data_IF_000671815210
#
_entry.id   IF_000671815210
#
_cell.length_a   1.000
_cell.length_b   1.000
_cell.length_c   1.000
_cell.angle_alpha   90.00
_cell.angle_beta   90.00
_cell.angle_gamma   90.00
#
_symmetry.space_group_name_H-M   'P 1'
#
loop_
_entity.id
_entity.type
_entity.pdbx_description
1 polymer ?
#
# COMPACT_ATOMS: atom_id res chain seq x y z
N UNK A 1 -7.46 -1.26 -17.05
CA UNK A 1 -7.67 -2.09 -15.31
C UNK A 1 -8.44 -3.32 -15.39
N UNK A 2 -7.62 -3.97 -14.89
CA UNK A 2 -8.98 -5.41 -14.99
C UNK A 2 -9.12 -5.26 -13.28
N UNK A 3 -10.84 -5.27 -13.87
CA UNK A 3 -11.38 -5.01 -12.01
C UNK A 3 -11.73 -6.36 -11.89
N UNK A 4 -11.49 -7.24 -10.80
CA UNK A 4 -12.21 -8.52 -9.85
C UNK A 4 -13.43 -8.12 -9.69
N UNK A 5 -14.36 -6.67 -9.24
CA UNK A 5 -14.91 -6.44 -8.96
C UNK A 5 -15.99 -5.89 -10.05
N UNK A 6 -17.07 -6.03 -10.72
CA UNK A 6 -17.73 -5.32 -11.80
C UNK A 6 -17.56 -3.89 -11.96
N UNK A 7 -17.39 -3.04 -12.69
CA UNK A 7 -17.24 -1.66 -12.68
C UNK A 7 -18.36 -0.76 -12.41
N UNK A 8 -19.49 -1.34 -12.56
CA UNK A 8 -20.99 -0.59 -12.11
C UNK A 8 -20.72 -0.80 -10.74
N UNK A 9 -20.48 -2.38 -9.83
CA UNK A 9 -20.37 -2.03 -8.41
C UNK A 9 -19.18 -1.05 -7.81
N UNK A 10 -18.22 -1.18 -8.68
CA UNK A 10 -17.02 0.09 -8.42
C UNK A 10 -17.24 1.27 -8.12
N UNK A 11 -18.02 1.81 -9.30
CA UNK A 11 -18.63 2.69 -9.11
C UNK A 11 -19.38 3.13 -8.30
N UNK A 12 -20.31 2.35 -7.66
CA UNK A 12 -21.26 2.60 -6.92
C UNK A 12 -20.82 2.57 -5.41
N UNK A 13 -19.77 1.80 -5.23
CA UNK A 13 -19.14 2.00 -4.12
C UNK A 13 -17.81 3.31 -4.07
N UNK A 14 -17.33 3.82 -5.34
CA UNK A 14 -16.91 4.93 -5.21
C UNK A 14 -18.13 6.27 -5.21
N UNK A 15 -19.10 5.96 -5.47
CA UNK A 15 -19.71 7.19 -5.17
C UNK A 15 -20.19 7.03 -3.68
N UNK A 16 -20.31 6.41 -2.89
CA UNK A 16 -20.73 6.18 -1.17
C UNK A 16 -19.68 5.73 -0.37
N UNK A 17 -18.39 6.15 -1.39
CA UNK A 17 -17.39 6.67 -0.41
C UNK A 17 -17.34 8.06 -0.12
N UNK A 18 -16.80 8.38 1.08
CA UNK A 18 -16.33 10.01 1.51
C UNK A 18 -15.13 10.33 0.53
N UNK A 19 -15.41 11.46 -0.55
CA UNK A 19 -15.02 11.96 -0.95
C UNK A 19 -13.37 12.45 -0.55
N UNK A 20 -12.24 12.15 -1.31
CA UNK A 20 -11.25 12.45 -0.88
C UNK A 20 -10.47 13.93 -0.38
N UNK A 21 -9.67 14.50 0.42
CA UNK A 21 -9.46 15.78 0.08
C UNK A 21 -9.19 16.53 -1.52
N UNK A 22 -9.58 17.50 -1.34
CA UNK A 22 -8.96 18.31 -2.95
C UNK A 22 -7.97 18.30 -3.26
N UNK A 23 -6.93 18.33 -2.50
CA UNK A 23 -5.28 17.83 -2.78
C UNK A 23 -5.42 16.55 -3.28
N UNK A 24 -5.75 15.62 -2.55
CA UNK A 24 -5.51 14.35 -2.91
C UNK A 24 -6.39 14.07 -4.80
N UNK A 25 -7.24 14.91 -4.85
CA UNK A 25 -8.02 14.62 -6.23
C UNK A 25 -7.03 15.30 -7.45
N UNK A 26 -6.38 16.75 -6.77
CA UNK A 26 -5.09 17.21 -7.97
C UNK A 26 -4.28 16.68 -8.16
N UNK A 27 -3.66 15.90 -6.84
CA UNK A 27 -2.58 14.81 -6.71
C UNK A 27 -3.15 13.70 -8.04
N UNK A 28 -4.25 12.94 -7.75
CA UNK A 28 -4.74 12.01 -8.94
C UNK A 28 -4.81 12.57 -10.71
N UNK A 29 -5.13 13.75 -10.66
CA UNK A 29 -5.71 14.77 -11.94
C UNK A 29 -3.86 14.90 -12.45
N UNK A 30 -2.96 15.50 -11.59
CA UNK A 30 -1.88 15.36 -11.88
C UNK A 30 -1.00 14.15 -12.57
N UNK A 31 -1.25 12.96 -11.87
CA UNK A 31 -0.83 11.54 -11.63
C UNK A 31 -0.85 10.96 -13.18
N UNK A 32 -2.26 11.20 -13.22
CA UNK A 32 -2.25 10.90 -14.51
C UNK A 32 -2.49 11.50 -15.78
N UNK A 33 -1.44 12.85 -15.83
CA UNK A 33 -1.23 13.86 -16.74
C UNK A 33 0.10 13.38 -17.11
N UNK A 34 0.67 13.16 -16.20
CA UNK A 34 2.10 13.56 -15.99
C UNK A 34 2.94 12.10 -15.66
N UNK A 35 2.95 10.99 -15.16
CA UNK A 35 3.46 10.23 -14.87
C UNK A 35 3.41 8.70 -15.96
N UNK A 36 4.14 7.79 -15.97
CA UNK A 36 3.93 7.10 -16.56
C UNK A 36 3.54 5.82 -15.65
N UNK A 37 2.37 5.11 -16.25
CA UNK A 37 1.68 3.77 -15.57
C UNK A 37 0.68 4.28 -14.43
N UNK A 38 -0.31 5.42 -14.75
CA UNK A 38 -1.31 6.03 -13.90
C UNK A 38 -2.20 5.18 -13.13
N UNK A 39 -2.66 4.05 -13.55
CA UNK A 39 -3.23 3.20 -13.01
C UNK A 39 -2.75 2.49 -11.72
N UNK A 40 -1.27 2.35 -11.83
CA UNK A 40 -0.59 2.58 -10.39
C UNK A 40 -1.28 3.34 -9.26
N UNK A 41 -1.79 4.39 -9.45
CA UNK A 41 -2.52 4.75 -8.31
C UNK A 41 -3.60 4.16 -7.46
N UNK A 42 -2.98 4.48 -6.15
CA UNK A 42 -3.72 3.80 -5.21
C UNK A 42 -5.47 3.79 -4.95
N UNK A 43 -5.53 5.21 -5.21
CA UNK A 43 -7.69 5.71 -5.74
C UNK A 43 -8.03 5.70 -4.24
N UNK A 44 -9.26 6.49 -4.61
CA UNK A 44 -10.47 6.71 -3.90
C UNK A 44 -10.74 5.46 -2.68
N UNK A 45 -10.96 4.59 -3.36
CA UNK A 45 -11.51 3.42 -2.33
C UNK A 45 -10.76 2.71 -1.47
N UNK A 46 -9.53 2.52 -1.83
CA UNK A 46 -8.33 1.97 -1.08
C UNK A 46 -7.69 3.14 -0.19
N UNK A 47 -7.51 3.85 -0.69
CA UNK A 47 -6.73 4.76 0.09
C UNK A 47 -7.72 5.69 1.56
N UNK A 48 -8.95 5.34 1.33
CA UNK A 48 -9.78 5.45 2.18
C UNK A 48 -9.72 4.13 3.01
N UNK A 49 -9.66 3.05 2.84
CA UNK A 49 -9.80 1.65 3.40
C UNK A 49 -8.18 1.74 4.41
N UNK A 50 -6.97 2.74 3.64
CA UNK A 50 -5.67 2.65 4.42
C UNK A 50 -5.67 3.69 5.29
N UNK A 51 -6.78 4.81 5.32
CA UNK A 51 -6.63 5.76 6.25
C UNK A 51 -7.72 5.18 7.48
N UNK A 52 -8.72 5.03 7.15
CA UNK A 52 -9.68 3.94 8.28
C UNK A 52 -8.67 2.73 9.05
N UNK A 53 -8.09 2.34 8.33
CA UNK A 53 -6.69 1.30 8.98
C UNK A 53 -5.77 1.61 10.08
N UNK A 54 -5.26 2.82 9.40
CA UNK A 54 -3.87 3.47 10.49
C UNK A 54 -4.87 4.26 11.49
N UNK A 55 -6.44 4.98 11.03
CA UNK A 55 -7.15 5.32 12.23
C UNK A 55 -7.23 4.82 12.93
N UNK A 56 -8.19 3.24 13.08
CA UNK A 56 -8.41 2.37 13.81
C UNK A 56 -7.55 1.60 14.60
N UNK A 57 -6.55 1.44 13.98
CA UNK A 57 -5.19 1.01 14.92
C UNK A 57 -4.50 1.93 15.66
N UNK A 58 -4.34 3.10 15.72
CA UNK A 58 -3.89 4.26 16.31
C UNK A 58 -2.73 4.04 15.69
N UNK A 59 -2.25 3.79 14.92
CA UNK A 59 -0.52 3.59 13.92
C UNK A 59 -0.12 4.61 14.11
N UNK A 60 0.89 4.95 15.26
CA UNK A 60 2.06 5.55 15.10
C UNK A 60 3.45 5.31 14.62
N UNK A 61 3.93 4.31 14.21
CA UNK A 61 4.88 4.19 13.46
C UNK A 61 4.15 3.13 11.89
N UNK A 62 4.38 3.68 11.19
CA UNK A 62 3.75 3.16 9.65
C UNK A 62 4.88 3.17 8.66
N UNK A 63 5.39 2.01 8.08
CA UNK A 63 6.01 2.11 6.82
C UNK A 63 4.98 1.29 5.73
N UNK A 64 5.25 2.54 4.31
CA UNK A 64 5.33 1.94 3.33
C UNK A 64 6.15 1.69 2.27
N UNK A 65 5.69 0.38 1.41
CA UNK A 65 6.96 0.38 0.43
C UNK A 65 6.40 0.40 -1.08
N UNK A 66 6.58 1.88 -1.50
CA UNK A 66 6.32 2.00 -2.77
C UNK A 66 6.11 3.50 -2.72
N UNK A 67 6.10 4.22 -2.92
CA UNK A 67 5.46 5.86 -2.91
C UNK A 67 4.65 6.36 -3.69
N UNK A 68 5.22 6.00 -5.23
CA UNK A 68 4.89 6.84 -6.76
C UNK A 68 4.57 8.41 -6.12
N UNK A 69 3.31 8.54 -6.43
CA UNK A 69 3.12 9.62 -6.43
C UNK A 69 2.81 10.59 -5.25
N UNK A 70 2.69 9.45 -3.90
CA UNK A 70 2.43 10.16 -2.57
C UNK A 70 1.08 9.67 -2.02
N UNK A 71 0.21 9.73 -3.19
CA UNK A 71 -1.68 9.49 -2.44
C UNK A 71 -1.88 8.43 -1.61
N UNK A 72 -1.42 7.14 -1.33
CA UNK A 72 -1.08 6.52 -0.44
C UNK A 72 -0.72 6.98 0.69
N UNK A 73 0.29 7.39 1.07
CA UNK A 73 1.27 7.85 2.09
C UNK A 73 0.40 8.93 2.90
N UNK A 74 -0.18 9.66 2.09
CA UNK A 74 -1.28 10.85 1.88
C UNK A 74 -2.82 10.65 2.52
N UNK A 75 -3.28 9.56 1.74
CA UNK A 75 -4.23 8.90 2.98
C UNK A 75 -3.95 8.59 4.34
N UNK A 76 -2.55 7.58 4.06
CA UNK A 76 -2.42 7.34 5.51
C UNK A 76 -2.35 8.33 6.70
N UNK A 77 -1.84 9.69 6.11
CA UNK A 77 -1.32 10.39 7.07
C UNK A 77 -2.24 11.13 7.90
N UNK A 78 -3.30 11.43 6.89
CA UNK A 78 -5.00 11.73 8.02
C UNK A 78 -5.31 10.83 8.22
N UNK A 79 -5.66 9.44 8.48
CA UNK A 79 -5.45 8.45 9.64
C UNK A 79 -4.79 8.09 10.76
N UNK A 80 -3.29 9.14 10.66
CA UNK A 80 -2.20 9.02 12.03
C UNK A 80 -2.60 9.72 13.53
N UNK A 81 -2.93 9.52 14.51
CA UNK A 81 -2.92 10.02 15.70
C UNK A 81 -1.73 10.98 16.06
N UNK A 82 -1.85 11.74 17.12
CA UNK A 82 -1.10 12.77 17.58
C UNK A 82 0.76 12.22 17.45
N UNK A 83 1.40 12.54 16.99
CA UNK A 83 3.26 12.14 16.65
C UNK A 83 3.25 10.81 16.32
N UNK A 84 1.80 10.28 15.41
CA UNK A 84 2.14 9.56 14.10
C UNK A 84 3.22 9.81 13.09
N UNK A 85 4.03 8.73 12.25
CA UNK A 85 4.79 9.05 10.99
C UNK A 85 4.87 8.02 10.14
N UNK A 86 4.81 8.27 8.88
CA UNK A 86 4.80 7.58 7.81
C UNK A 86 6.39 7.64 7.67
N UNK A 87 7.26 6.00 7.34
CA UNK A 87 8.60 5.97 6.87
C UNK A 87 7.65 5.60 5.29
N UNK A 88 8.05 5.93 4.29
CA UNK A 88 7.60 5.44 3.14
C UNK A 88 8.88 5.45 2.28
N UNK A 89 9.29 4.46 0.83
CA UNK A 89 10.35 4.04 0.25
C UNK A 89 10.37 4.49 -0.97
N UNK A 90 10.94 4.61 -2.01
CA UNK A 90 10.88 4.87 -2.96
C UNK A 90 12.11 4.73 -4.07
N UNK A 91 12.23 3.68 -5.53
CA UNK A 91 13.40 4.45 -5.96
C UNK A 91 13.71 5.10 -7.48
N UNK A 92 12.73 5.88 -7.35
CA UNK A 92 12.35 6.85 -9.07
C UNK A 92 12.16 7.78 -8.45
N UNK A 93 13.33 8.94 -8.90
CA UNK A 93 13.22 9.93 -8.03
C UNK A 93 11.94 11.22 -8.52
N UNK A 94 11.52 10.52 -10.30
CA UNK A 94 10.87 11.11 -11.00
C UNK A 94 9.50 11.26 -9.95
N UNK A 95 9.31 10.10 -9.57
CA UNK A 95 7.94 10.02 -8.51
C UNK A 95 8.00 10.53 -6.93
N UNK A 96 9.26 10.46 -6.89
CA UNK A 96 9.59 11.24 -5.78
C UNK A 96 9.68 12.99 -5.70
N UNK A 97 9.97 12.97 -6.62
CA UNK A 97 9.53 14.54 -7.04
C UNK A 97 7.97 14.80 -7.13
N UNK A 98 6.95 14.38 -7.87
CA UNK A 98 5.66 14.67 -7.38
C UNK A 98 5.14 14.50 -6.01
N UNK A 99 5.87 13.23 -5.12
CA UNK A 99 5.26 13.51 -3.62
C UNK A 99 5.46 14.19 -3.11
N UNK A 100 6.82 14.67 -2.71
CA UNK A 100 7.84 15.43 -2.13
C UNK A 100 6.69 16.78 -1.82
N UNK A 101 6.37 17.64 -3.40
CA UNK A 101 5.49 18.76 -3.90
C UNK A 101 4.27 18.70 -2.97
N UNK A 102 3.33 17.46 -2.77
CA UNK A 102 2.29 17.12 -2.62
C UNK A 102 2.35 16.90 -0.92
N UNK A 103 3.12 16.34 -0.64
CA UNK A 103 3.65 16.71 1.19
C UNK A 103 3.60 17.63 1.25
N UNK A 104 4.55 18.55 0.84
CA UNK A 104 4.83 19.97 1.35
C UNK A 104 3.67 20.79 1.23
N UNK A 105 2.28 20.56 0.71
CA UNK A 105 1.54 21.30 0.35
C UNK A 105 0.23 20.83 1.56
N UNK A 106 0.33 19.37 1.68
CA UNK A 106 -0.22 18.88 2.86
C UNK A 106 -0.37 19.24 4.42
N UNK A 107 -1.15 19.25 4.88
CA UNK A 107 -1.31 19.55 6.81
C UNK A 107 -0.47 18.53 7.36
N UNK A 108 -0.33 17.35 6.66
CA UNK A 108 0.24 16.25 7.36
C UNK A 108 1.60 15.94 6.80
N UNK A 109 2.29 16.69 5.69
CA UNK A 109 3.65 16.75 5.08
C UNK A 109 4.88 16.31 6.08
N UNK A 110 4.92 17.62 7.37
CA UNK A 110 5.96 16.91 8.38
C UNK A 110 5.91 15.53 8.68
N UNK A 111 4.72 14.76 8.28
CA UNK A 111 4.05 12.93 9.36
C UNK A 111 5.20 12.16 8.27
N UNK A 112 5.56 12.66 7.17
CA UNK A 112 5.86 11.41 6.34
C UNK A 112 7.41 11.94 5.62
N UNK A 113 8.32 10.77 5.74
CA UNK A 113 9.23 10.28 5.20
C UNK A 113 9.68 9.97 4.24
N UNK A 114 10.24 10.50 2.63
CA UNK A 114 10.45 9.21 1.64
C UNK A 114 12.10 9.11 2.26
N UNK A 115 11.88 8.07 1.80
CA UNK A 115 13.48 7.25 1.79
C UNK A 115 13.97 6.57 0.20
N UNK A 116 14.92 7.23 -0.32
CA UNK A 116 15.12 6.97 -1.60
C UNK A 116 16.19 5.28 -1.38
N UNK A 117 15.64 4.67 -2.41
CA UNK A 117 16.68 3.35 -2.61
C UNK A 117 15.79 2.11 -2.27
N UNK A 118 16.60 0.78 -2.20
CA UNK A 118 15.83 -0.09 -2.26
C UNK A 118 15.52 -0.53 -0.77
N UNK A 119 13.93 -0.91 -0.74
CA UNK A 119 12.92 -0.98 0.66
C UNK A 119 13.91 -1.63 1.48
N UNK A 120 14.48 -2.82 1.20
CA UNK A 120 14.84 -3.91 2.27
C UNK A 120 16.03 -3.07 3.01
N UNK A 121 16.64 -2.30 2.62
CA UNK A 121 17.75 -1.63 3.12
C UNK A 121 17.56 -0.18 4.27
N UNK A 122 16.44 -0.21 3.28
CA UNK A 122 15.38 0.83 4.57
C UNK A 122 15.12 0.09 5.45
N UNK A 123 14.41 -0.94 5.62
CA UNK A 123 13.58 -1.74 6.84
C UNK A 123 14.65 -1.97 7.32
N UNK A 124 15.76 -2.39 6.93
CA UNK A 124 17.16 -3.02 7.84
C UNK A 124 17.88 -1.86 8.60
N UNK A 125 17.94 -0.73 8.00
CA UNK A 125 18.27 0.56 8.83
C UNK A 125 17.32 1.32 9.83
N UNK A 126 16.15 1.41 9.36
CA UNK A 126 15.06 1.56 10.37
C UNK A 126 15.13 1.29 11.63
N UNK A 127 14.60 -0.09 11.59
CA UNK A 127 14.79 -1.20 12.80
C UNK A 127 13.91 -1.40 13.25
N UNK A 128 13.29 -1.64 14.53
CA UNK A 128 12.34 -1.33 15.42
C UNK A 128 10.97 -2.12 14.76
N UNK A 129 9.87 -2.11 16.05
CA UNK A 129 7.90 -2.75 15.26
C UNK A 129 7.41 -1.14 14.60
N UNK A 130 6.63 -1.99 13.68
CA UNK A 130 5.56 -1.31 13.38
C UNK A 130 4.25 -1.63 13.39
N UNK A 131 3.38 -0.53 13.15
CA UNK A 131 1.79 -0.59 13.96
C UNK A 131 1.23 -0.42 12.48
N UNK A 132 1.03 -0.17 11.64
CA UNK A 132 1.18 -0.66 10.01
C UNK A 132 2.14 -0.53 9.01
N UNK A 133 1.79 -1.58 8.31
CA UNK A 133 2.37 -2.07 7.00
C UNK A 133 2.25 -2.04 5.96
N UNK A 134 2.67 -0.70 4.78
CA UNK A 134 1.61 -1.43 3.63
C UNK A 134 2.65 -1.42 2.40
N UNK A 135 2.55 -2.66 1.75
CA UNK A 135 3.36 -3.08 0.59
C UNK A 135 2.73 -3.45 -0.74
N UNK A 136 3.41 -1.89 -1.33
CA UNK A 136 3.02 -2.18 -2.88
C UNK A 136 4.26 -1.35 -4.00
N UNK A 137 5.13 -1.98 -3.70
CA UNK A 137 6.24 -2.32 -4.43
C UNK A 137 6.57 -3.11 -5.59
N UNK A 138 8.08 -3.46 -5.63
CA UNK A 138 8.57 -4.44 -6.87
C UNK A 138 7.42 -5.79 -6.36
N UNK A 139 7.55 -6.77 -6.50
CA UNK A 139 6.11 -8.32 -6.52
C UNK A 139 7.63 -8.96 -6.39
N UNK A 140 8.23 -8.80 -7.14
CA UNK A 140 9.45 -9.81 -7.20
C UNK A 140 9.75 -10.26 -5.56
N UNK A 141 9.86 -8.74 -4.75
CA UNK A 141 10.44 -8.29 -3.66
C UNK A 141 9.57 -8.84 -2.81
N UNK A 142 8.17 -9.42 -2.92
CA UNK A 142 7.01 -8.98 -2.03
C UNK A 142 6.62 -10.19 -0.92
N UNK A 143 7.71 -11.81 -1.47
CA UNK A 143 8.17 -12.66 -0.21
C UNK A 143 9.31 -12.46 0.63
N UNK A 144 10.20 -11.79 -0.05
CA UNK A 144 11.14 -11.18 0.80
C UNK A 144 10.94 -9.84 2.05
N UNK A 145 10.14 -9.07 1.73
CA UNK A 145 9.42 -7.98 2.21
C UNK A 145 8.77 -8.66 3.51
N UNK A 146 7.56 -9.88 2.84
CA UNK A 146 6.83 -9.80 4.25
C UNK A 146 7.85 -11.02 5.02
N UNK A 147 8.71 -11.48 4.93
CA UNK A 147 9.49 -12.06 5.75
C UNK A 147 10.44 -11.19 6.71
N UNK A 148 10.62 -9.83 6.01
CA UNK A 148 11.56 -9.00 7.07
C UNK A 148 10.61 -8.34 8.00
N UNK A 149 8.77 -8.29 7.71
CA UNK A 149 8.63 -7.58 7.80
C UNK A 149 7.22 -7.97 8.92
N UNK A 150 7.10 -9.53 8.45
CA UNK A 150 6.53 -10.04 9.66
C UNK A 150 6.71 -10.22 11.02
N UNK A 151 8.24 -10.71 11.21
CA UNK A 151 8.58 -10.74 12.67
C UNK A 151 9.11 -9.08 13.31
N UNK A 152 8.69 -7.99 12.72
CA UNK A 152 8.26 -6.63 13.12
C UNK A 152 7.03 -5.89 13.16
N UNK A 153 6.28 -6.73 13.07
CA UNK A 153 4.40 -6.48 13.41
C UNK A 153 4.99 -5.76 14.88
N UNK A 154 4.28 -4.82 15.24
CA UNK A 154 3.88 -4.52 16.42
C UNK A 154 3.02 -5.73 17.35
N UNK A 155 2.51 -5.71 18.65
CA UNK A 155 1.68 -6.93 18.93
C UNK A 155 -0.11 -6.86 18.21
N UNK A 156 -0.30 -5.12 17.77
CA UNK A 156 -1.28 -4.82 17.64
C UNK A 156 -1.17 -4.71 16.19
N UNK A 157 -0.19 -4.73 15.62
CA UNK A 157 0.21 -4.40 14.47
C UNK A 157 -0.22 -5.03 12.83
N UNK A 158 -0.81 -4.32 11.94
CA UNK A 158 -1.51 -5.08 10.95
C UNK A 158 -0.48 -4.69 9.38
N UNK A 159 -0.47 -5.80 8.71
CA UNK A 159 0.54 -5.81 7.48
C UNK A 159 -0.53 -5.84 6.13
N UNK A 160 -1.14 -4.73 5.24
CA UNK A 160 -1.77 -4.95 4.39
C UNK A 160 -0.17 -4.75 2.89
N UNK A 161 -0.80 -6.05 1.70
CA UNK A 161 -0.02 -6.35 1.46
C UNK A 161 -1.67 -6.02 -0.43
N UNK A 162 -0.73 -5.07 -1.31
CA UNK A 162 -1.33 -4.56 -2.52
C UNK A 162 -1.49 -5.95 -3.54
N UNK A 163 -2.51 -5.90 -4.85
CA UNK A 163 -2.07 -6.71 -5.60
C UNK A 163 -1.99 -8.00 -5.39
N UNK A 164 -2.62 -8.85 -4.41
CA UNK A 164 -2.72 -10.00 -4.09
C UNK A 164 -4.16 -11.01 -5.07
N UNK A 165 -4.39 -10.49 -5.71
CA UNK A 165 -5.32 -11.04 -6.69
C UNK A 165 -4.82 -10.54 -8.24
N UNK A 166 -4.07 -10.01 -8.76
CA UNK A 166 -2.97 -9.49 -9.59
C UNK A 166 -3.95 -9.43 -10.71
N UNK A 167 -5.04 -8.81 -10.96
CA UNK A 167 -6.11 -8.77 -12.02
C UNK A 167 -6.72 -10.21 -12.26
N UNK A 168 -7.16 -11.01 -11.76
CA UNK A 168 -7.50 -12.58 -11.75
C UNK A 168 -6.99 -13.39 -12.40
N UNK A 169 -5.94 -12.98 -12.68
CA UNK A 169 -4.53 -13.58 -13.07
C UNK A 169 -4.12 -15.14 -12.35
N UNK A 170 -4.08 -15.01 -11.21
CA UNK A 170 -4.09 -15.84 -10.08
C UNK A 170 -4.87 -16.88 -10.68
N UNK A 171 -5.89 -16.72 -10.85
CA UNK A 171 -6.84 -17.83 -11.47
C UNK A 171 -6.76 -18.63 -12.62
N UNK A 172 -5.19 -18.09 -13.79
CA UNK A 172 -5.40 -18.67 -14.47
C UNK A 172 -3.98 -19.64 -14.40
N UNK A 173 -4.56 -20.90 -14.42
CA UNK A 173 -3.22 -21.83 -14.33
C UNK A 173 -2.10 -21.68 -15.75
N UNK A 174 -2.55 -21.40 -16.72
CA UNK A 174 -1.74 -21.12 -17.97
C UNK A 174 -0.87 -20.41 -18.30
N UNK A 175 -0.95 -19.11 -16.93
CA UNK A 175 -0.32 -17.71 -16.81
C UNK A 175 1.26 -18.08 -16.08
N UNK A 176 2.45 -18.51 -16.44
CA UNK A 176 3.38 -18.99 -15.95
C UNK A 176 4.87 -17.62 -16.22
N UNK A 177 3.65 -16.42 -16.72
CA UNK A 177 4.27 -15.10 -15.90
C UNK A 177 5.24 -14.81 -14.96
N UNK A 178 6.41 -14.90 -14.69
CA UNK A 178 7.20 -14.38 -13.11
C UNK A 178 6.58 -13.89 -12.40
N UNK A 179 6.08 -12.40 -12.75
CA UNK A 179 5.13 -12.31 -11.58
C UNK A 179 3.97 -12.43 -10.85
N UNK A 180 3.00 -13.16 -11.97
CA UNK A 180 1.68 -13.69 -11.57
C UNK A 180 2.12 -15.23 -10.76
N UNK A 181 3.51 -15.93 -10.71
CA UNK A 181 3.67 -17.01 -10.10
C UNK A 181 4.19 -16.79 -8.40
N UNK A 182 4.98 -15.67 -8.56
CA UNK A 182 5.78 -14.68 -7.17
C UNK A 182 4.35 -14.39 -6.46
N UNK A 183 3.19 -14.13 -6.71
CA UNK A 183 2.13 -13.45 -6.06
C UNK A 183 1.20 -14.71 -5.61
N UNK A 184 0.96 -15.86 -6.71
CA UNK A 184 0.65 -17.08 -6.45
C UNK A 184 1.09 -17.29 -5.09
N UNK A 185 2.39 -18.18 -5.43
CA UNK A 185 3.55 -18.59 -4.23
C UNK A 185 3.34 -17.84 -2.94
N UNK A 186 3.36 -16.11 -2.99
CA UNK A 186 2.96 -15.70 -1.85
C UNK A 186 1.79 -15.68 -1.05
N UNK A 187 0.50 -15.86 -2.09
CA UNK A 187 -0.58 -15.94 -1.22
C UNK A 187 -0.45 -17.67 -0.52
N UNK A 188 0.08 -18.43 -1.15
CA UNK A 188 -0.35 -19.65 -0.60
C UNK A 188 0.80 -19.99 0.80
N UNK A 189 2.39 -19.21 0.43
CA UNK A 189 2.94 -19.13 2.08
C UNK A 189 2.09 -18.21 2.89
N UNK A 190 1.50 -17.09 2.97
CA UNK A 190 1.05 -16.32 3.39
C UNK A 190 0.03 -17.13 4.56
N UNK A 191 -1.29 -18.32 3.86
CA UNK A 191 -2.19 -18.80 4.33
C UNK A 191 -1.75 -19.94 4.82
N UNK A 192 -0.61 -20.59 4.38
CA UNK A 192 0.53 -21.57 5.01
C UNK A 192 1.15 -21.45 6.29
N UNK A 193 1.26 -20.02 6.44
CA UNK A 193 2.22 -19.05 7.61
C UNK A 193 1.61 -19.47 9.29
N UNK A 194 2.03 -20.29 10.26
CA UNK A 194 1.44 -20.67 11.72
C UNK A 194 2.14 -19.07 12.00
N UNK A 195 2.56 -18.50 12.35
CA UNK A 195 3.01 -17.66 12.11
C UNK A 195 2.07 -16.40 12.41
N UNK A 196 1.48 -16.46 11.74
CA UNK A 196 0.37 -15.16 10.85
C UNK A 196 -0.75 -15.27 11.17
N UNK A 197 -1.95 -14.36 11.23
CA UNK A 197 -3.11 -14.47 10.31
C UNK A 197 -3.96 -13.50 9.40
N UNK A 198 -4.02 -13.85 8.51
CA UNK A 198 -4.47 -13.57 7.22
C UNK A 198 -6.37 -13.57 6.71
N UNK A 199 -6.45 -12.54 5.96
CA UNK A 199 -7.43 -12.21 5.50
C UNK A 199 -7.10 -11.39 4.23
N UNK A 200 -7.45 -12.51 2.94
CA UNK A 200 -8.05 -11.48 1.15
C UNK A 200 -8.87 -10.53 1.49
N UNK A 201 -8.96 -9.40 0.64
CA UNK A 201 -9.87 -8.96 0.31
C UNK A 201 -9.83 -8.07 -1.26
N UNK A 202 -11.26 -8.77 -1.63
CA UNK A 202 -11.54 -8.29 -3.07
C UNK A 202 -11.67 -6.87 -3.12
N UNK A 203 -10.97 -6.09 -2.66
CA UNK A 203 -11.41 -4.61 -2.85
C UNK A 203 -10.30 -4.01 -4.16
N UNK A 204 -10.30 -3.66 -4.95
CA UNK A 204 -9.76 -3.10 -6.37
C UNK A 204 -8.99 -4.33 -6.90
N UNK A 205 -7.61 -4.85 -7.11
CA UNK A 205 -6.73 -5.60 -7.15
C UNK A 205 -6.53 -6.53 -5.89
N UNK A 206 -6.59 -6.84 -5.15
CA UNK A 206 -6.40 -7.20 -3.78
C UNK A 206 -5.73 -7.09 -2.83
N UNK A 207 -6.33 -6.84 -1.66
CA UNK A 207 -5.76 -6.47 -0.43
C UNK A 207 -5.46 -7.54 0.22
N UNK A 208 -4.56 -8.19 1.15
CA UNK A 208 -4.62 -9.27 1.94
C UNK A 208 -3.81 -8.68 3.05
N UNK A 209 -4.98 -8.43 4.20
CA UNK A 209 -4.33 -8.05 5.16
C UNK A 209 -3.76 -9.39 6.57
N UNK A 210 -2.38 -8.56 7.16
CA UNK A 210 -1.90 -9.70 7.69
C UNK A 210 -1.58 -9.22 8.93
N UNK A 211 -1.89 -9.97 9.93
CA UNK A 211 -1.67 -9.39 11.80
C UNK A 211 -0.39 -11.05 12.30
N UNK A 212 0.47 -10.71 12.90
CA UNK A 212 0.65 -11.74 13.62
C UNK A 212 0.04 -12.87 14.87
N UNK A 213 -0.23 -13.89 14.72
CA UNK A 213 -0.15 -14.46 16.14
C UNK A 213 -0.57 -14.43 16.92
#
# INVERSE_FOLDING_TARGET
MSFIVPEEIEGYAEAHTTPPAELLAELAEETKATLDSPQMLTGKIEGRLLEQLVHALQAKRVLELGTFSGYSSLSMAAGLPEGGHIDTCEVSEKHSEVARRYHARSPYGDRITIHMGPALETIERLGGEWDFVFIDADKENYANYYEALLPRLAATGLMAIDNTLWSGRVLDESDDEETTRVIRELNDRIVADERAIAVQLTVRDGVTLIRRR
#
